data_IF_979910121348
#
_entry.id   IF_979910121348
#
_cell.length_a   1.000
_cell.length_b   1.000
_cell.length_c   1.000
_cell.angle_alpha   90.00
_cell.angle_beta   90.00
_cell.angle_gamma   90.00
#
_symmetry.space_group_name_H-M   'P 1'
#
loop_
_entity.id
_entity.type
_entity.pdbx_description
1 polymer ?
#
# COMPACT_ATOMS: atom_id res chain seq x y z
N UNK A 1 -1.80 -2.58 -4.14
CA UNK A 1 -1.42 -3.67 -3.25
C UNK A 1 -2.14 -3.30 -1.62
N UNK A 2 -2.63 -4.18 -0.79
CA UNK A 2 -3.55 -4.09 0.66
C UNK A 2 -2.25 -4.59 1.72
N UNK A 3 -3.02 -4.32 3.02
CA UNK A 3 -2.42 -4.80 4.39
C UNK A 3 -3.35 -5.21 5.09
N UNK A 4 -3.32 -6.04 5.63
CA UNK A 4 -4.26 -6.73 7.06
C UNK A 4 -3.60 -7.12 8.02
N UNK A 5 -4.31 -7.16 9.70
CA UNK A 5 -3.09 -7.70 10.61
C UNK A 5 -4.02 -8.80 11.32
N UNK A 6 -3.27 -9.18 12.34
CA UNK A 6 -3.51 -10.40 12.95
C UNK A 6 -2.81 -10.53 14.08
N UNK A 7 -3.62 -10.75 15.24
CA UNK A 7 -3.02 -11.44 16.60
C UNK A 7 -1.81 -12.78 16.34
N UNK A 8 -2.52 -13.27 15.77
CA UNK A 8 -2.00 -14.53 15.40
C UNK A 8 -2.25 -15.23 14.34
N UNK A 9 -0.36 -15.67 14.25
CA UNK A 9 0.16 -15.90 12.91
C UNK A 9 -0.53 -16.64 11.83
N UNK A 10 -1.61 -17.76 12.25
CA UNK A 10 -2.59 -18.60 11.57
C UNK A 10 -3.69 -17.65 11.72
N UNK A 11 -4.32 -16.39 11.18
CA UNK A 11 -5.00 -15.50 11.53
C UNK A 11 -6.34 -15.46 12.56
N UNK A 12 -7.23 -15.32 12.32
CA UNK A 12 -7.88 -14.22 10.72
C UNK A 12 -7.05 -12.98 10.79
N UNK A 13 -6.43 -12.71 9.49
CA UNK A 13 -6.40 -11.05 9.28
C UNK A 13 -7.09 -10.45 8.77
N UNK A 14 -6.96 -9.38 9.38
CA UNK A 14 -8.25 -8.23 8.81
C UNK A 14 -8.02 -6.80 8.53
N UNK A 15 -9.05 -6.33 7.57
CA UNK A 15 -8.56 -4.94 7.33
C UNK A 15 -8.95 -4.03 8.94
N UNK A 16 -8.75 -2.52 8.34
CA UNK A 16 -9.25 -1.61 9.21
C UNK A 16 -10.70 -1.57 9.32
N UNK A 17 -11.77 -2.24 8.85
CA UNK A 17 -13.38 -2.49 8.67
C UNK A 17 -13.51 -3.57 9.41
N UNK A 18 -12.59 -4.29 9.48
CA UNK A 18 -12.81 -6.02 10.40
C UNK A 18 -12.80 -7.07 9.85
N UNK A 19 -12.84 -6.78 7.95
CA UNK A 19 -13.20 -7.44 7.41
C UNK A 19 -12.18 -8.46 6.45
N UNK A 20 -12.39 -10.22 6.61
CA UNK A 20 -11.13 -11.07 6.94
C UNK A 20 -10.38 -10.77 5.38
N UNK A 21 -9.56 -10.85 5.31
CA UNK A 21 -8.63 -11.13 3.85
C UNK A 21 -9.16 -12.59 2.81
N UNK A 22 -9.78 -13.06 3.90
CA UNK A 22 -10.23 -14.85 3.05
C UNK A 22 -11.19 -14.32 2.62
N UNK A 23 -12.25 -13.41 2.64
CA UNK A 23 -13.73 -12.33 2.29
C UNK A 23 -13.30 -11.34 1.22
N UNK A 24 -12.22 -10.98 0.59
CA UNK A 24 -11.80 -9.90 -0.05
C UNK A 24 -11.88 -8.97 0.94
N UNK A 25 -10.97 -8.87 2.11
CA UNK A 25 -11.17 -7.68 3.19
C UNK A 25 -9.10 -6.95 2.91
N UNK A 26 -9.06 -6.00 3.04
CA UNK A 26 -7.56 -5.78 3.19
C UNK A 26 -8.09 -4.39 2.85
N UNK A 27 -6.65 -3.34 3.71
CA UNK A 27 -6.83 -1.94 3.81
C UNK A 27 -6.00 -1.65 2.97
N UNK A 28 -5.86 -0.52 2.12
CA UNK A 28 -5.47 -0.33 0.46
C UNK A 28 -3.80 0.83 1.13
N UNK A 29 -2.91 -0.01 0.81
CA UNK A 29 -1.83 0.29 0.84
C UNK A 29 -1.05 1.42 0.18
N UNK A 30 -1.05 0.92 -1.16
CA UNK A 30 -0.68 1.62 -2.07
C UNK A 30 -1.60 1.20 -3.33
N UNK A 31 -1.78 2.75 -4.24
CA UNK A 31 -2.64 2.20 -5.31
C UNK A 31 -1.77 3.08 -6.76
N UNK A 32 -2.36 3.13 -7.53
CA UNK A 32 -2.05 3.61 -8.62
C UNK A 32 -2.24 5.23 -8.72
N UNK A 33 -0.59 6.15 -8.57
CA UNK A 33 -1.07 7.32 -8.30
C UNK A 33 0.24 7.96 -9.38
N UNK A 34 -0.20 9.35 -10.24
CA UNK A 34 0.32 10.06 -10.98
C UNK A 34 0.60 8.49 -12.04
N UNK A 35 2.04 9.00 -12.29
CA UNK A 35 2.85 7.96 -13.31
C UNK A 35 3.25 6.26 -12.57
N UNK A 36 2.77 6.33 -11.49
CA UNK A 36 3.21 5.24 -10.83
C UNK A 36 1.72 4.30 -10.60
N UNK A 37 2.02 3.36 -11.70
CA UNK A 37 0.98 2.67 -12.11
C UNK A 37 1.09 0.80 -11.89
N UNK A 38 0.46 0.46 -10.58
CA UNK A 38 -0.01 -0.85 -10.56
C UNK A 38 1.47 -1.41 -9.84
N UNK A 39 1.28 -1.17 -7.90
CA UNK A 39 1.96 -0.57 -7.23
C UNK A 39 2.05 -2.39 -6.54
N UNK A 40 2.91 -3.66 -6.64
CA UNK A 40 2.63 -4.58 -6.38
C UNK A 40 4.42 -5.20 -6.47
N UNK A 41 3.90 -6.94 -5.88
CA UNK A 41 5.37 -7.09 -5.58
C UNK A 41 6.13 -7.08 -4.86
N UNK A 42 5.44 -6.97 -3.40
CA UNK A 42 6.02 -6.00 -2.31
C UNK A 42 6.74 -7.14 -1.26
N UNK A 43 7.69 -6.33 -0.46
CA UNK A 43 8.41 -7.37 0.37
C UNK A 43 9.06 -6.32 1.35
N UNK A 44 9.19 -6.41 2.71
CA UNK A 44 9.07 -5.76 4.43
C UNK A 44 10.05 -6.32 5.25
N UNK A 45 11.51 -4.85 5.29
CA UNK A 45 12.48 -5.38 6.14
C UNK A 45 12.93 -4.58 7.00
N UNK A 46 13.15 -4.63 7.79
CA UNK A 46 13.93 -2.88 8.69
C UNK A 46 13.10 -2.13 8.95
N UNK A 47 11.81 -2.10 8.55
CA UNK A 47 10.89 -1.04 8.41
C UNK A 47 10.55 -0.17 7.53
N UNK A 48 11.87 -0.86 6.08
CA UNK A 48 11.21 -0.27 4.58
C UNK A 48 10.29 -1.34 3.90
N UNK A 49 9.86 -1.07 3.21
CA UNK A 49 8.85 -1.55 1.66
C UNK A 49 9.05 -1.00 0.44
N UNK A 50 9.99 -2.35 -0.19
CA UNK A 50 10.52 -2.56 -1.59
C UNK A 50 9.33 -3.21 -2.34
N UNK A 51 8.94 -2.48 -3.40
CA UNK A 51 8.03 -2.84 -4.50
C UNK A 51 8.36 -2.49 -5.96
N UNK A 52 7.70 -3.01 -6.85
CA UNK A 52 7.75 -2.75 -8.19
C UNK A 52 6.59 -1.90 -8.33
N UNK A 53 6.54 -1.08 -9.56
CA UNK A 53 5.58 -0.26 -10.48
C UNK A 53 6.24 -0.18 -11.93
N UNK A 54 4.99 0.04 -12.50
CA UNK A 54 4.90 0.49 -13.87
C UNK A 54 4.78 1.86 -14.15
N UNK A 55 5.91 2.90 -14.65
CA UNK A 55 6.17 4.17 -15.12
C UNK A 55 5.32 4.29 -15.87
N UNK A 56 4.36 5.04 -15.97
CA UNK A 56 3.28 5.50 -17.07
C UNK A 56 4.62 6.82 -18.21
N UNK A 57 5.35 7.32 -17.48
CA UNK A 57 5.99 8.74 -17.80
C UNK A 57 6.93 7.93 -18.86
N UNK A 58 7.72 6.88 -18.70
CA UNK A 58 8.59 5.94 -19.06
C UNK A 58 8.20 4.57 -20.08
N UNK A 59 6.53 4.45 -20.93
CA UNK A 59 5.81 3.90 -21.74
C UNK A 59 5.92 2.55 -20.71
N UNK A 60 5.70 2.67 -19.43
CA UNK A 60 5.57 1.49 -18.64
C UNK A 60 6.49 0.23 -18.21
N UNK A 61 7.59 1.00 -18.42
CA UNK A 61 8.76 0.18 -17.73
C UNK A 61 8.59 -0.02 -16.24
N UNK A 62 9.14 -1.32 -15.84
CA UNK A 62 9.24 -1.68 -14.80
C UNK A 62 10.32 -0.62 -13.64
N UNK A 63 9.44 -0.59 -12.82
CA UNK A 63 10.84 0.57 -11.37
C UNK A 63 10.62 -0.35 -10.38
N UNK A 64 11.85 -0.38 -9.39
CA UNK A 64 12.16 -0.53 -8.05
C UNK A 64 11.96 0.53 -7.40
N UNK A 65 11.01 0.85 -6.30
CA UNK A 65 10.94 2.03 -5.30
C UNK A 65 11.37 1.13 -3.90
N UNK A 66 11.51 1.74 -3.03
CA UNK A 66 11.94 1.49 -1.51
C UNK A 66 11.40 2.60 -1.05
N UNK A 67 10.46 2.57 0.10
CA UNK A 67 9.44 3.40 1.08
C UNK A 67 10.14 2.91 2.55
N UNK A 68 10.25 4.06 3.44
CA UNK A 68 10.35 3.90 4.95
C UNK A 68 8.49 3.19 5.00
N UNK A 69 8.18 2.50 5.76
CA UNK A 69 7.12 2.56 6.06
C UNK A 69 6.72 3.44 7.65
N UNK A 70 5.85 3.89 7.69
CA UNK A 70 4.96 5.13 8.71
C UNK A 70 4.11 4.41 9.51
N UNK A 71 3.71 4.63 10.68
CA UNK A 71 2.28 3.85 11.47
C UNK A 71 1.64 4.70 11.75
N UNK A 72 0.26 5.05 11.40
CA UNK A 72 -1.08 6.10 11.84
C UNK A 72 -1.03 5.69 13.67
N UNK A 73 -1.93 6.45 13.90
CA UNK A 73 -2.32 6.16 15.33
C UNK A 73 -3.24 5.45 15.83
N UNK A 74 -3.30 4.60 15.13
CA UNK A 74 -4.24 3.25 15.16
C UNK A 74 -3.72 1.78 14.76
N UNK A 75 -2.68 2.08 14.44
CA UNK A 75 -1.09 1.01 14.17
C UNK A 75 -1.49 0.40 12.77
N UNK A 76 -1.72 1.13 11.66
CA UNK A 76 -1.74 0.86 10.41
C UNK A 76 -0.52 1.39 9.60
N UNK A 77 0.21 0.03 8.79
CA UNK A 77 1.40 0.88 7.71
C UNK A 77 0.66 1.75 6.89
N UNK A 78 1.55 2.85 6.66
CA UNK A 78 1.22 4.26 5.53
C UNK A 78 2.67 4.24 4.90
N UNK A 79 2.26 3.82 3.68
CA UNK A 79 3.31 4.12 2.93
C UNK A 79 3.43 5.19 1.68
N UNK A 80 2.09 6.04 1.20
CA UNK A 80 2.35 7.08 0.81
C UNK A 80 2.60 8.69 1.08
N UNK A 81 3.23 8.93 0.20
CA UNK A 81 4.05 10.38 0.88
C UNK A 81 2.43 11.47 0.87
N UNK A 82 2.77 12.55 2.23
CA UNK A 82 2.05 13.74 1.84
C UNK A 82 1.23 14.09 0.91
N UNK A 83 2.14 14.31 -0.47
CA UNK A 83 1.45 14.90 -1.37
C UNK A 83 0.23 14.26 -2.05
N UNK A 84 1.10 12.68 -2.18
CA UNK A 84 0.05 11.64 -2.52
C UNK A 84 -1.40 11.75 -1.85
N UNK A 85 -1.28 11.83 -0.93
CA UNK A 85 -2.68 11.72 -0.02
C UNK A 85 -3.23 12.63 -0.61
N UNK A 86 -2.78 14.05 -0.52
CA UNK A 86 -3.68 15.48 -0.81
C UNK A 86 -4.15 15.22 -2.49
N UNK A 87 -2.89 14.73 -3.18
CA UNK A 87 -3.93 14.62 -4.76
C UNK A 87 -4.73 13.49 -4.48
N UNK A 88 -4.74 12.15 -3.84
CA UNK A 88 -6.23 11.02 -3.91
C UNK A 88 -7.09 11.56 -3.08
N UNK A 89 -7.03 12.68 -2.13
CA UNK A 89 -8.20 13.67 -1.91
C UNK A 89 -9.07 14.58 -2.92
N UNK A 90 -8.32 14.96 -3.97
CA UNK A 90 -8.76 15.48 -4.82
C UNK A 90 -9.22 14.66 -6.10
N UNK A 91 -9.28 13.90 -6.15
CA UNK A 91 -9.85 12.76 -7.14
C UNK A 91 -11.27 11.95 -7.03
N UNK A 92 -12.07 13.05 -6.57
CA UNK A 92 -13.12 12.37 -5.66
C UNK A 92 -14.48 13.82 -6.31
N UNK A 93 -14.13 14.21 -7.90
CA UNK A 93 -15.00 14.94 -8.19
C UNK A 93 -15.33 14.76 -9.75
#
# INVERSE_FOLDING_TARGET
>A
MAVGRSRDVTGPYVDRSGKEMTADGGEQLLTTTGDMVGPGGQSVSQGHLAFHYYDAAAGGDFRLELRDLAWDDQGWPVATTRDEQDQSGRSST
#
